data_IF_233814935320
#
_entry.id   IF_233814935320
#
_cell.length_a   1.000
_cell.length_b   1.000
_cell.length_c   1.000
_cell.angle_alpha   90.00
_cell.angle_beta   90.00
_cell.angle_gamma   90.00
#
_symmetry.space_group_name_H-M   'P 1'
#
loop_
_entity.id
_entity.type
_entity.pdbx_description
1 polymer ?
#
# COMPACT_ATOMS: atom_id res chain seq x y z
N UNK A 1 -14.79 36.90 -33.64
CA UNK A 1 -15.98 37.26 -32.88
C UNK A 1 -15.25 37.27 -32.20
N UNK A 2 -14.53 38.84 -31.25
CA UNK A 2 -15.76 39.38 -30.12
C UNK A 2 -16.57 38.56 -29.63
N UNK A 3 -16.42 39.05 -28.18
CA UNK A 3 -16.39 40.26 -27.50
C UNK A 3 -16.09 39.63 -25.66
N UNK A 4 -15.39 39.84 -24.71
CA UNK A 4 -14.95 40.58 -23.78
C UNK A 4 -16.75 40.65 -22.92
N UNK A 5 -16.96 40.49 -21.87
CA UNK A 5 -17.38 40.95 -21.24
C UNK A 5 -16.50 41.77 -19.90
N UNK A 6 -16.90 43.02 -19.71
CA UNK A 6 -16.40 44.03 -19.01
C UNK A 6 -17.38 44.60 -17.49
N UNK A 7 -16.91 44.22 -15.90
CA UNK A 7 -17.32 45.31 -14.97
C UNK A 7 -18.59 45.57 -14.41
N UNK A 8 -18.44 45.55 -13.34
CA UNK A 8 -19.28 46.26 -12.43
C UNK A 8 -18.65 46.72 -11.23
N UNK A 9 -18.07 47.36 -11.28
CA UNK A 9 -17.92 48.21 -9.92
C UNK A 9 -18.92 48.60 -9.06
N UNK A 10 -18.72 48.42 -7.83
CA UNK A 10 -19.65 49.37 -6.48
C UNK A 10 -18.52 49.80 -5.50
N UNK A 11 -18.42 51.18 -5.74
CA UNK A 11 -17.81 52.06 -4.62
C UNK A 11 -18.80 52.48 -3.29
N UNK A 12 -17.99 52.80 -2.54
CA UNK A 12 -18.91 53.49 -1.51
C UNK A 12 -18.67 52.88 0.06
N UNK A 13 -18.53 53.40 1.16
CA UNK A 13 -17.87 54.46 1.28
C UNK A 13 -17.77 54.40 2.80
N UNK A 14 -16.31 55.70 2.92
CA UNK A 14 -15.49 56.07 4.21
C UNK A 14 -16.71 56.41 5.42
N UNK A 15 -16.25 56.01 6.83
CA UNK A 15 -16.46 56.33 7.80
C UNK A 15 -15.24 56.03 8.74
N UNK A 16 -14.86 57.53 9.20
CA UNK A 16 -13.74 57.64 10.30
C UNK A 16 -14.41 57.75 11.87
N UNK A 17 -14.35 56.87 12.74
CA UNK A 17 -15.01 56.80 14.36
C UNK A 17 -13.51 57.00 14.80
N UNK A 18 -12.94 57.68 15.37
CA UNK A 18 -11.61 58.22 16.41
C UNK A 18 -12.47 58.01 17.05
N UNK A 19 -11.54 57.17 18.26
CA UNK A 19 -12.49 57.13 20.12
C UNK A 19 -11.16 57.27 20.70
N UNK A 20 -11.14 57.46 21.80
CA UNK A 20 -9.66 58.13 22.58
C UNK A 20 -8.69 56.82 22.67
N UNK A 21 -7.38 57.51 23.42
CA UNK A 21 -6.43 56.79 23.73
C UNK A 21 -6.88 56.48 25.42
N UNK A 22 -7.31 55.16 25.80
CA UNK A 22 -6.62 54.88 27.02
C UNK A 22 -5.32 53.68 27.31
N UNK A 23 -4.20 54.21 28.08
CA UNK A 23 -3.10 53.29 28.48
C UNK A 23 -3.63 52.44 29.49
N UNK A 24 -3.91 51.19 28.73
CA UNK A 24 -4.10 49.71 29.48
C UNK A 24 -2.25 49.44 29.55
N UNK A 25 -1.78 49.26 30.80
CA UNK A 25 -0.70 49.13 31.21
C UNK A 25 -1.23 47.58 31.64
N UNK A 26 -0.96 46.47 30.35
CA UNK A 26 -1.18 45.33 30.43
C UNK A 26 0.25 44.41 31.25
N UNK A 27 -0.17 43.47 32.00
CA UNK A 27 0.71 42.17 32.64
C UNK A 27 1.87 41.65 31.71
N UNK A 28 3.23 41.82 32.07
CA UNK A 28 4.19 41.21 31.38
C UNK A 28 3.77 39.67 31.85
N UNK A 29 3.00 39.15 30.71
CA UNK A 29 3.03 37.68 30.62
C UNK A 29 4.25 37.25 29.55
N UNK A 30 5.19 36.67 30.14
CA UNK A 30 6.05 35.66 30.08
C UNK A 30 5.07 34.26 29.84
N UNK A 31 5.41 33.66 29.23
CA UNK A 31 4.78 32.50 27.99
C UNK A 31 3.32 33.44 27.00
N UNK A 32 3.87 33.42 26.03
CA UNK A 32 4.13 32.98 24.79
C UNK A 32 4.94 32.06 24.57
N UNK A 33 4.51 30.88 25.21
CA UNK A 33 5.74 29.63 24.69
C UNK A 33 5.64 29.39 23.61
N UNK A 34 7.10 29.20 22.71
CA UNK A 34 7.55 28.54 21.81
C UNK A 34 6.65 28.92 20.36
N UNK A 35 6.59 29.68 19.88
CA UNK A 35 6.78 29.93 18.47
C UNK A 35 7.84 28.78 18.01
N UNK A 36 6.76 27.58 17.62
CA UNK A 36 7.07 26.84 16.34
C UNK A 36 8.27 26.78 16.20
N UNK A 37 9.20 25.45 17.43
CA UNK A 37 10.23 24.62 17.62
C UNK A 37 10.69 25.09 16.21
N UNK A 38 11.75 25.33 15.67
CA UNK A 38 12.02 25.72 14.34
C UNK A 38 12.29 24.68 13.41
N UNK A 39 11.27 24.37 12.69
CA UNK A 39 10.88 23.38 11.37
C UNK A 39 12.42 23.09 11.41
N UNK A 40 12.69 22.33 11.91
CA UNK A 40 14.00 21.72 11.37
C UNK A 40 14.79 21.78 9.79
N UNK A 41 15.25 22.61 9.22
CA UNK A 41 15.41 22.88 7.61
C UNK A 41 16.06 21.52 7.24
N UNK A 42 16.18 20.28 7.75
CA UNK A 42 16.44 19.04 7.78
C UNK A 42 15.17 18.69 6.04
N UNK A 43 15.53 17.70 5.65
CA UNK A 43 14.52 17.37 4.35
C UNK A 43 13.77 16.27 5.16
N UNK A 44 13.96 15.78 6.36
CA UNK A 44 13.26 14.32 7.12
C UNK A 44 13.30 15.16 8.37
N UNK A 45 12.26 15.98 8.23
CA UNK A 45 11.56 16.93 9.87
C UNK A 45 10.47 15.68 9.24
N UNK A 46 9.77 15.25 11.08
CA UNK A 46 8.50 14.57 11.62
C UNK A 46 7.40 14.31 10.66
N UNK A 47 7.24 15.61 9.86
CA UNK A 47 5.90 14.94 9.05
C UNK A 47 6.59 14.10 7.56
N UNK A 48 7.74 14.07 6.88
CA UNK A 48 8.30 13.48 5.89
C UNK A 48 8.65 12.11 6.55
N UNK A 49 8.88 11.78 7.67
CA UNK A 49 9.10 10.54 8.22
C UNK A 49 8.09 9.79 8.40
N UNK A 50 6.75 10.66 9.08
CA UNK A 50 5.82 9.87 9.30
C UNK A 50 4.68 9.32 8.29
N UNK A 51 5.05 10.03 7.04
CA UNK A 51 4.37 9.84 5.68
C UNK A 51 5.29 8.79 5.55
N UNK A 52 6.38 8.52 5.33
CA UNK A 52 7.23 7.48 4.89
C UNK A 52 6.57 6.25 5.79
N UNK A 53 6.80 6.57 6.67
CA UNK A 53 6.52 5.39 7.53
C UNK A 53 5.07 4.69 7.47
N UNK A 54 3.92 5.38 7.08
CA UNK A 54 2.61 5.37 7.18
C UNK A 54 2.61 4.47 5.41
N UNK A 55 3.40 5.07 4.58
CA UNK A 55 3.62 4.06 2.96
C UNK A 55 4.03 3.00 3.79
N UNK A 56 5.70 2.79 4.29
CA UNK A 56 5.78 1.36 4.32
C UNK A 56 5.10 0.47 5.27
N UNK A 57 3.78 0.92 5.99
CA UNK A 57 3.29 0.38 6.66
C UNK A 57 2.23 -0.65 5.88
N UNK A 58 1.44 0.13 4.47
CA UNK A 58 0.83 -0.61 3.51
C UNK A 58 1.54 -1.04 2.40
N UNK A 59 2.72 -1.46 2.88
CA UNK A 59 3.93 -1.61 1.70
C UNK A 59 2.85 -3.37 1.30
N UNK A 60 2.23 -3.78 2.20
CA UNK A 60 1.60 -5.33 1.55
C UNK A 60 0.60 -5.46 0.42
N UNK A 61 0.04 -3.50 0.32
CA UNK A 61 -0.71 -4.13 -0.93
C UNK A 61 0.23 -3.96 -2.63
N UNK A 62 1.65 -4.02 -1.73
CA UNK A 62 2.60 -4.27 -3.29
C UNK A 62 2.99 -5.17 -3.26
N UNK A 63 2.37 -6.54 -2.39
CA UNK A 63 3.54 -7.69 -1.98
C UNK A 63 4.64 -7.39 -1.40
N UNK A 64 4.98 -6.15 -0.97
CA UNK A 64 6.26 -5.96 -0.06
C UNK A 64 6.30 -6.20 1.56
N UNK A 65 5.78 -6.85 1.73
CA UNK A 65 5.31 -7.25 3.53
C UNK A 65 6.75 -7.74 3.75
N UNK A 66 7.11 -8.60 3.33
CA UNK A 66 8.24 -9.49 3.58
C UNK A 66 9.85 -8.80 3.69
N UNK A 67 9.59 -7.33 2.73
CA UNK A 67 11.02 -7.03 2.94
C UNK A 67 11.09 -5.75 3.93
N UNK A 68 12.34 -5.47 4.42
CA UNK A 68 12.27 -4.40 5.62
C UNK A 68 13.23 -3.39 4.93
N UNK A 69 12.74 -2.25 4.56
CA UNK A 69 13.13 -1.32 4.25
C UNK A 69 13.63 -0.22 5.30
N UNK A 70 12.68 -0.03 6.51
CA UNK A 70 13.44 0.74 7.47
C UNK A 70 13.41 -0.02 8.66
N UNK A 71 15.09 -0.12 9.19
CA UNK A 71 14.83 -1.29 10.37
C UNK A 71 13.80 -0.52 11.91
N UNK A 72 13.53 -0.86 12.72
CA UNK A 72 12.42 -0.68 13.86
C UNK A 72 13.19 0.55 14.98
N UNK A 73 14.40 0.38 14.85
CA UNK A 73 15.46 1.51 15.46
C UNK A 73 15.95 2.31 14.97
N UNK A 74 15.48 2.95 14.14
CA UNK A 74 16.22 3.67 13.19
C UNK A 74 15.99 4.89 13.76
N UNK A 75 14.50 5.62 14.57
CA UNK A 75 14.75 6.85 15.24
C UNK A 75 15.44 6.70 16.14
N UNK A 76 16.36 5.91 16.64
CA UNK A 76 17.14 5.61 18.29
C UNK A 76 18.62 5.99 17.85
N UNK A 77 18.77 5.94 16.40
CA UNK A 77 20.45 6.40 16.14
C UNK A 77 20.58 8.06 15.76
N UNK A 78 22.14 8.20 16.22
CA UNK A 78 22.48 9.69 16.18
C UNK A 78 21.64 10.50 14.14
N UNK A 79 21.35 11.99 14.60
CA UNK A 79 20.83 12.36 13.35
C UNK A 79 21.33 12.30 12.13
N UNK A 80 22.59 12.06 11.86
CA UNK A 80 22.84 12.12 10.48
C UNK A 80 22.98 10.12 10.01
N UNK A 81 22.89 9.66 11.28
CA UNK A 81 22.97 7.97 10.79
C UNK A 81 20.69 7.55 10.07
N UNK A 82 20.22 8.69 10.74
CA UNK A 82 18.73 9.10 10.68
C UNK A 82 18.16 9.02 9.76
N UNK A 83 18.75 10.48 9.30
CA UNK A 83 18.99 10.67 7.51
C UNK A 83 19.04 10.27 6.60
N UNK A 84 20.49 9.43 6.85
CA UNK A 84 20.69 8.32 5.82
C UNK A 84 19.60 7.26 5.32
N UNK A 85 19.38 6.41 6.56
CA UNK A 85 18.32 5.78 6.60
C UNK A 85 17.13 5.75 6.01
N UNK A 86 16.54 7.15 6.67
CA UNK A 86 15.07 7.29 5.58
C UNK A 86 15.67 7.49 4.15
N UNK A 87 16.43 8.10 4.18
CA UNK A 87 16.53 8.58 2.25
C UNK A 87 16.76 7.25 1.91
N UNK A 88 17.72 6.16 1.97
CA UNK A 88 17.95 4.94 1.76
C UNK A 88 16.82 3.95 1.79
N UNK A 89 15.29 3.89 2.56
CA UNK A 89 14.36 3.57 2.72
C UNK A 89 13.72 3.35 1.59
N UNK A 90 13.41 5.17 1.69
CA UNK A 90 12.74 5.76 0.82
C UNK A 90 12.96 5.28 -0.79
N UNK A 91 14.28 5.50 -1.09
CA UNK A 91 14.66 5.20 -2.60
C UNK A 91 14.83 3.69 -2.78
N UNK A 92 14.84 2.71 -1.71
CA UNK A 92 14.46 1.65 -2.10
C UNK A 92 13.28 1.30 -1.94
N UNK A 93 12.16 1.76 -1.55
CA UNK A 93 10.90 1.93 -1.28
C UNK A 93 10.22 2.15 -2.97
N UNK A 94 10.83 3.59 -3.45
CA UNK A 94 10.35 3.73 -4.74
C UNK A 94 10.73 2.92 -5.96
N UNK A 95 12.50 2.55 -5.84
CA UNK A 95 12.45 1.51 -6.70
C UNK A 95 11.80 0.56 -6.81
N UNK A 96 11.23 0.22 -5.39
CA UNK A 96 9.98 -1.39 -5.39
C UNK A 96 9.32 -0.90 -5.93
N UNK A 97 8.52 -0.01 -5.84
CA UNK A 97 7.19 0.72 -6.40
C UNK A 97 7.34 1.04 -8.02
N UNK A 98 8.17 1.61 -8.28
CA UNK A 98 8.33 1.84 -9.72
C UNK A 98 9.28 0.66 -10.84
N UNK A 99 9.52 0.16 -10.28
CA UNK A 99 10.59 -0.79 -10.98
C UNK A 99 10.09 -2.64 -10.76
N UNK A 100 9.22 -2.52 -9.02
CA UNK A 100 9.60 -4.19 -8.81
C UNK A 100 10.78 -4.53 -7.97
N UNK A 101 10.46 -5.21 -6.62
CA UNK A 101 11.47 -5.61 -6.11
C UNK A 101 12.83 -6.77 -6.90
N UNK A 102 12.48 -7.57 -7.89
CA UNK A 102 12.80 -8.58 -8.25
C UNK A 102 13.36 -8.34 -9.51
N UNK A 103 14.46 -8.45 -9.86
CA UNK A 103 15.13 -7.92 -11.27
C UNK A 103 14.62 -9.21 -12.21
N UNK A 104 13.62 -9.10 -13.14
CA UNK A 104 13.06 -10.29 -14.39
C UNK A 104 14.24 -10.27 -15.05
N UNK A 105 14.86 -9.61 -15.48
CA UNK A 105 16.06 -10.56 -16.17
C UNK A 105 17.15 -11.41 -15.55
N UNK A 106 17.27 -11.17 -14.02
CA UNK A 106 17.69 -12.64 -13.15
C UNK A 106 16.95 -13.64 -13.36
N UNK A 107 15.94 -13.77 -13.92
CA UNK A 107 15.19 -14.93 -13.80
C UNK A 107 14.62 -15.58 -15.20
N UNK A 108 14.97 -14.70 -16.01
CA UNK A 108 14.99 -15.25 -17.81
C UNK A 108 16.03 -14.43 -18.92
N UNK A 109 16.89 -15.78 -18.91
CA UNK A 109 17.59 -15.58 -20.28
C UNK A 109 17.03 -14.15 -20.91
N UNK A 110 16.04 -14.23 -21.27
CA UNK A 110 15.63 -13.42 -22.90
C UNK A 110 14.23 -12.84 -22.15
N UNK A 111 14.76 -11.41 -21.50
CA UNK A 111 13.75 -10.36 -21.28
C UNK A 111 14.20 -8.97 -22.00
N UNK A 112 12.92 -8.58 -22.92
CA UNK A 112 13.17 -7.96 -24.07
C UNK A 112 12.63 -6.67 -24.03
N UNK A 113 11.88 -6.45 -23.06
CA UNK A 113 10.80 -5.55 -22.33
C UNK A 113 12.28 -4.55 -21.82
N UNK A 114 11.92 -3.20 -22.44
CA UNK A 114 12.53 -1.79 -21.74
C UNK A 114 11.97 -1.40 -20.20
N UNK A 115 12.50 -1.12 -19.35
CA UNK A 115 12.60 -0.77 -18.06
C UNK A 115 12.45 0.67 -18.04
N UNK A 116 11.34 1.58 -17.64
CA UNK A 116 11.40 2.77 -17.16
C UNK A 116 12.80 3.05 -15.95
N UNK A 117 13.17 3.91 -16.37
CA UNK A 117 14.47 4.93 -15.68
C UNK A 117 14.26 5.55 -15.19
N UNK A 118 14.18 6.30 -14.08
CA UNK A 118 13.73 7.21 -13.32
C UNK A 118 14.69 7.97 -12.86
N UNK A 119 15.45 9.04 -12.26
CA UNK A 119 15.69 9.50 -11.37
C UNK A 119 15.58 9.75 -9.46
N UNK A 120 15.04 8.98 -9.43
CA UNK A 120 14.57 9.11 -8.48
C UNK A 120 15.07 9.58 -6.94
N UNK A 121 16.42 9.89 -7.24
CA UNK A 121 17.03 10.87 -6.13
C UNK A 121 16.40 12.26 -6.29
N UNK A 122 16.85 12.77 -7.14
CA UNK A 122 16.53 14.38 -7.79
C UNK A 122 14.71 14.60 -7.57
N UNK A 123 14.01 13.46 -7.93
CA UNK A 123 12.76 13.60 -7.61
C UNK A 123 11.83 12.84 -5.85
N UNK A 124 12.97 12.30 -4.78
CA UNK A 124 12.76 12.37 -3.55
C UNK A 124 12.83 13.60 -3.28
N UNK A 125 14.22 14.19 -3.44
CA UNK A 125 14.43 15.71 -2.92
C UNK A 125 13.46 16.78 -3.22
N UNK A 126 13.30 17.01 -4.30
CA UNK A 126 11.71 17.64 -4.70
C UNK A 126 10.53 17.70 -3.73
N UNK A 127 9.99 16.02 -3.85
CA UNK A 127 9.02 15.94 -2.57
C UNK A 127 8.93 15.99 -1.04
N UNK A 128 10.27 15.82 -0.70
CA UNK A 128 10.53 16.44 0.38
C UNK A 128 10.52 17.95 0.86
N UNK A 129 10.86 18.34 -0.30
CA UNK A 129 10.84 19.99 -0.09
C UNK A 129 9.78 20.65 -0.07
N UNK A 130 8.96 20.10 -0.99
CA UNK A 130 7.81 20.66 -1.23
C UNK A 130 6.38 19.43 -0.54
N UNK A 131 6.65 19.00 0.58
CA UNK A 131 5.97 18.47 0.90
C UNK A 131 4.97 17.25 0.89
N UNK A 132 5.42 16.95 -0.68
CA UNK A 132 3.91 16.50 -1.31
C UNK A 132 4.80 14.29 -1.96
N UNK A 133 5.58 14.03 -0.88
CA UNK A 133 6.11 12.68 -0.57
C UNK A 133 4.97 11.56 -0.76
N UNK A 134 4.15 11.62 -0.07
CA UNK A 134 2.79 10.88 -0.26
C UNK A 134 2.23 10.58 -1.26
N UNK A 135 1.89 11.69 -2.17
CA UNK A 135 1.67 11.90 -3.75
C UNK A 135 2.70 11.49 -4.84
N UNK A 136 3.98 11.74 -4.07
CA UNK A 136 5.09 11.25 -5.19
C UNK A 136 5.14 9.46 -5.01
N UNK A 137 5.06 8.53 -3.87
CA UNK A 137 4.91 7.90 -3.62
C UNK A 137 3.65 6.77 -4.20
N UNK A 138 2.41 7.27 -4.15
CA UNK A 138 1.44 6.78 -4.09
C UNK A 138 1.39 6.76 -6.39
N UNK A 139 2.27 7.44 -6.82
CA UNK A 139 2.43 7.85 -8.06
C UNK A 139 3.03 7.10 -8.74
N UNK A 140 4.03 6.27 -8.01
CA UNK A 140 5.19 5.45 -8.78
C UNK A 140 4.16 3.74 -8.42
N UNK A 141 3.49 3.21 -8.04
CA UNK A 141 2.81 2.29 -8.74
C UNK A 141 2.50 2.12 -9.97
N UNK A 142 1.98 0.99 -10.07
CA UNK A 142 0.99 0.97 -11.56
C UNK A 142 -0.30 1.45 -10.71
N UNK A 143 -0.89 1.72 -11.92
CA UNK A 143 -2.40 2.17 -11.46
C UNK A 143 -3.70 1.76 -12.08
N UNK A 144 -2.82 0.63 -12.99
CA UNK A 144 -3.68 -0.08 -13.99
C UNK A 144 -4.87 -0.81 -12.56
N UNK A 145 -5.78 -1.04 -14.23
CA UNK A 145 -7.11 -2.20 -13.45
C UNK A 145 -6.49 -3.36 -12.89
N UNK A 146 -5.57 -3.72 -13.57
CA UNK A 146 -5.68 -5.54 -13.72
C UNK A 146 -4.21 -5.55 -12.40
N UNK A 147 -3.59 -4.32 -12.32
CA UNK A 147 -2.73 -4.38 -11.06
C UNK A 147 -3.55 -4.42 -9.52
N UNK A 148 -4.45 -3.39 -9.91
CA UNK A 148 -5.50 -3.13 -8.42
C UNK A 148 -6.31 -4.80 -8.39
N UNK A 149 -6.62 -5.06 -9.26
CA UNK A 149 -7.13 -6.68 -8.83
C UNK A 149 -6.44 -7.62 -8.21
N UNK A 150 -5.16 -7.65 -8.72
CA UNK A 150 -3.67 -8.30 -8.76
C UNK A 150 -3.47 -8.26 -6.98
N UNK A 151 -3.15 -7.12 -6.20
CA UNK A 151 -3.12 -6.62 -5.34
C UNK A 151 -4.28 -7.07 -4.18
N UNK A 152 -5.47 -6.77 -4.40
CA UNK A 152 -6.78 -7.10 -4.24
C UNK A 152 -6.61 -8.58 -3.47
N UNK A 153 -6.28 -9.61 -4.35
CA UNK A 153 -6.32 -10.76 -4.76
C UNK A 153 -5.11 -11.54 -3.55
N UNK A 154 -4.07 -10.58 -3.71
CA UNK A 154 -3.22 -11.19 -2.87
C UNK A 154 -3.41 -10.60 -0.98
N UNK A 155 -3.94 -9.79 -0.84
CA UNK A 155 -4.18 -8.91 0.37
C UNK A 155 -5.52 -9.95 1.10
N UNK A 156 -6.63 -10.63 -0.10
CA UNK A 156 -7.17 -11.58 0.35
C UNK A 156 -6.69 -12.96 0.59
N UNK A 157 -5.89 -13.47 -0.10
CA UNK A 157 -5.21 -14.39 0.39
C UNK A 157 -4.21 -14.86 1.03
N UNK A 158 -3.70 -13.63 1.69
CA UNK A 158 -2.84 -13.21 3.16
C UNK A 158 -3.47 -13.05 4.13
N UNK A 159 -4.58 -12.81 3.94
CA UNK A 159 -5.79 -12.99 5.19
C UNK A 159 -6.24 -14.02 5.68
N UNK A 160 -6.60 -15.32 4.15
CA UNK A 160 -6.67 -16.58 3.97
C UNK A 160 -5.97 -17.62 4.74
N UNK A 161 -4.56 -17.31 4.81
CA UNK A 161 -3.48 -17.63 5.00
C UNK A 161 -3.34 -17.77 6.06
N UNK A 162 -3.92 -16.75 7.27
CA UNK A 162 -3.63 -16.70 8.46
C UNK A 162 -4.49 -17.67 9.04
N UNK A 163 -5.49 -18.44 8.19
CA UNK A 163 -6.22 -19.91 8.59
C UNK A 163 -4.98 -20.89 8.02
N UNK A 164 -4.84 -22.24 8.79
CA UNK A 164 -3.77 -23.05 9.13
C UNK A 164 -4.36 -22.91 6.96
N UNK A 165 -3.41 -23.50 6.01
CA UNK A 165 -3.49 -24.32 4.93
C UNK A 165 -3.92 -25.51 5.43
N UNK A 166 -4.57 -26.58 4.90
CA UNK A 166 -5.09 -27.51 5.11
C UNK A 166 -3.80 -28.64 4.38
N UNK A 167 -3.22 -29.12 5.53
CA UNK A 167 -1.70 -30.00 4.70
C UNK A 167 -2.42 -31.53 4.77
N UNK A 168 -2.66 -31.20 3.25
CA UNK A 168 -2.85 -33.05 2.92
C UNK A 168 -2.02 -34.08 2.50
N UNK A 169 -1.62 -34.94 4.15
CA UNK A 169 -0.83 -35.36 4.37
C UNK A 169 -0.75 -36.75 3.47
N UNK A 170 0.11 -36.34 2.35
CA UNK A 170 -0.17 -37.92 1.11
C UNK A 170 0.81 -39.17 1.56
N UNK A 171 0.24 -40.38 1.80
CA UNK A 171 1.41 -41.37 2.70
C UNK A 171 1.87 -41.65 0.76
N UNK A 172 1.39 -41.57 0.10
CA UNK A 172 1.78 -42.05 -1.52
C UNK A 172 1.04 -41.48 -2.41
N UNK A 173 2.15 -41.45 -3.48
CA UNK A 173 1.71 -40.16 -4.74
C UNK A 173 0.62 -41.45 -5.48
N UNK A 174 -0.02 -40.54 -6.01
CA UNK A 174 -1.33 -40.79 -6.27
C UNK A 174 -1.58 -40.27 -8.23
N UNK A 175 -2.01 -41.54 -8.80
CA UNK A 175 -1.52 -41.34 -10.18
C UNK A 175 -3.67 -41.19 -10.75
N UNK A 176 -3.43 -40.74 -12.04
CA UNK A 176 -4.78 -40.81 -12.78
C UNK A 176 -5.50 -42.14 -12.72
N UNK A 177 -6.63 -42.72 -12.18
CA UNK A 177 -6.93 -43.70 -12.12
C UNK A 177 -7.33 -44.29 -10.40
N UNK A 178 -6.29 -44.21 -9.86
CA UNK A 178 -5.72 -44.84 -8.92
C UNK A 178 -7.49 -44.58 -7.97
N UNK A 179 -7.79 -45.38 -6.91
CA UNK A 179 -8.29 -45.15 -5.52
C UNK A 179 -7.85 -45.10 -4.61
N UNK A 180 -8.18 -43.84 -3.85
CA UNK A 180 -7.44 -43.37 -2.68
C UNK A 180 -8.32 -42.67 -2.10
N UNK A 181 -8.23 -43.04 -0.68
CA UNK A 181 -9.30 -42.22 0.10
C UNK A 181 -9.36 -40.81 0.66
N UNK A 182 -7.79 -39.90 0.53
CA UNK A 182 -7.76 -38.66 0.05
C UNK A 182 -8.11 -38.13 -0.74
N UNK A 183 -8.66 -39.04 -2.07
CA UNK A 183 -9.34 -37.90 -3.30
C UNK A 183 -10.64 -37.15 -2.72
N UNK A 184 -11.38 -37.14 -1.96
CA UNK A 184 -12.48 -36.28 -1.33
C UNK A 184 -11.75 -34.89 -0.82
N UNK A 185 -11.14 -35.43 0.31
CA UNK A 185 -10.22 -33.57 0.87
C UNK A 185 -9.28 -33.54 -0.05
N UNK A 186 -8.80 -33.77 -0.81
CA UNK A 186 -8.09 -32.98 -2.46
C UNK A 186 -8.87 -32.56 -3.16
N UNK A 187 -10.12 -33.30 -3.39
CA UNK A 187 -11.23 -32.42 -4.31
C UNK A 187 -11.91 -30.93 -3.63
N UNK A 188 -11.60 -31.13 -2.24
CA UNK A 188 -12.51 -30.16 -1.36
C UNK A 188 -11.27 -28.93 -1.72
N UNK A 189 -10.54 -29.28 -1.48
CA UNK A 189 -9.18 -28.47 -1.44
C UNK A 189 -9.57 -27.38 -2.98
N UNK A 190 -9.38 -28.29 -4.29
CA UNK A 190 -9.31 -27.99 -5.08
C UNK A 190 -10.66 -27.00 -5.56
N UNK A 191 -11.70 -27.64 -4.82
CA UNK A 191 -13.15 -26.79 -5.11
C UNK A 191 -12.83 -25.10 -3.84
N UNK A 192 -12.45 -25.33 -2.54
CA UNK A 192 -12.56 -24.12 -2.31
C UNK A 192 -10.96 -23.03 -3.02
N UNK A 193 -9.94 -23.71 -3.07
CA UNK A 193 -9.13 -23.01 -4.25
C UNK A 193 -9.94 -22.30 -5.72
N UNK A 194 -10.99 -22.73 -6.08
CA UNK A 194 -11.63 -22.40 -7.73
C UNK A 194 -10.71 -23.52 -8.53
N UNK A 195 -10.14 -24.28 -8.79
CA UNK A 195 -9.72 -25.05 -9.41
C UNK A 195 -10.76 -25.96 -10.02
N UNK A 196 -11.61 -26.59 -8.69
CA UNK A 196 -12.71 -27.65 -9.67
C UNK A 196 -14.37 -26.61 -9.07
N UNK A 197 -15.11 -26.59 -9.83
CA UNK A 197 -16.19 -25.90 -9.83
C UNK A 197 -17.32 -26.50 -9.00
N UNK A 198 -17.15 -28.10 -9.06
CA UNK A 198 -18.43 -28.61 -7.18
C UNK A 198 -17.13 -30.35 -7.49
N UNK A 199 -17.06 -30.87 -6.74
CA UNK A 199 -16.77 -32.38 -6.45
C UNK A 199 -18.13 -33.20 -5.70
N UNK A 200 -18.41 -33.86 -7.04
CA UNK A 200 -19.95 -34.44 -6.33
C UNK A 200 -19.65 -35.52 -5.06
N UNK A 201 -20.70 -34.62 -4.13
CA UNK A 201 -20.64 -35.72 -2.99
C UNK A 201 -21.27 -37.08 -2.96
N UNK A 202 -20.70 -37.64 -3.12
CA UNK A 202 -21.45 -39.50 -2.84
C UNK A 202 -22.96 -39.69 -2.20
N UNK A 203 -23.72 -38.64 -1.39
CA UNK A 203 -24.99 -39.01 -1.11
C UNK A 203 -25.96 -38.60 -1.74
N UNK A 204 -25.97 -37.90 -2.68
CA UNK A 204 -27.15 -38.21 -3.79
C UNK A 204 -27.42 -39.50 -4.55
N UNK A 205 -26.28 -40.23 -4.88
CA UNK A 205 -26.53 -41.27 -5.91
C UNK A 205 -26.88 -42.43 -4.93
N UNK A 206 -26.27 -42.49 -3.90
CA UNK A 206 -26.88 -43.91 -2.88
C UNK A 206 -28.73 -43.87 -2.65
N UNK A 207 -28.97 -42.24 -2.66
CA UNK A 207 -30.48 -42.16 -2.46
C UNK A 207 -31.74 -42.66 -3.53
N UNK A 208 -30.58 -42.80 -4.54
CA UNK A 208 -31.97 -43.20 -5.64
C UNK A 208 -31.82 -44.62 -6.06
N UNK A 209 -30.37 -45.49 -5.73
CA UNK A 209 -31.13 -46.91 -5.75
C UNK A 209 -31.75 -47.67 -4.72
N UNK A 210 -31.76 -46.79 -3.73
CA UNK A 210 -33.23 -47.17 -2.66
C UNK A 210 -34.67 -47.20 -3.03
N UNK A 211 -34.72 -46.63 -4.20
CA UNK A 211 -35.80 -46.24 -4.90
C UNK A 211 -36.09 -47.37 -6.01
N UNK A 212 -35.43 -48.28 -6.68
CA UNK A 212 -35.53 -49.30 -7.46
C UNK A 212 -35.65 -51.07 -7.02
N UNK A 213 -34.98 -50.95 -5.10
CA UNK A 213 -35.08 -52.39 -4.73
C UNK A 213 -36.61 -52.22 -4.23
N UNK A 214 -37.30 -51.26 -4.17
CA UNK A 214 -38.33 -50.80 -3.17
C UNK A 214 -39.54 -51.67 -4.21
N UNK A 215 -39.38 -51.92 -5.41
CA UNK A 215 -40.26 -52.06 -6.35
C UNK A 215 -40.09 -53.42 -7.20
N UNK A 216 -39.59 -54.27 -6.61
CA UNK A 216 -39.38 -55.85 -6.86
C UNK A 216 -40.06 -56.78 -5.76
#
# INVERSE_FOLDING_TARGET
>A
MKTTFRAMLAASALTFLTLPTMAQARPSTDEAGTLQSAQSSALWNDANRSVLKTALADRERHGLDHIMFLPDDADQRSHTVVEKAYTQAALAYAQALAQGAVDPASLHDVYTISRPTADLGEALSNALRDGVLEQWLGGLAPSDDEYRKLSDAYLAANRDTAKQVPTIALTKSIHVGDTNPQVPEIANQLVDDGYLKRWPRLSEQARGLDKWIAAG
#
